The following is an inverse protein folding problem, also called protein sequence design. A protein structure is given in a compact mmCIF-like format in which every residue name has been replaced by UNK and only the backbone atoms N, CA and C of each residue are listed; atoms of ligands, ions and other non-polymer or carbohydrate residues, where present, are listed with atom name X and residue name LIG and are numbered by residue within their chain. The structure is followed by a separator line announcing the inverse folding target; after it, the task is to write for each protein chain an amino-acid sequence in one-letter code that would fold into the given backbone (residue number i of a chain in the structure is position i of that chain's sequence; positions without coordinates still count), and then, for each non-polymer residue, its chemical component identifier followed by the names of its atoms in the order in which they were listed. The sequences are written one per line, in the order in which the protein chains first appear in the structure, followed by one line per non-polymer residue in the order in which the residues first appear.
data_IF_081552432067
#
_entry.id   IF_081552432067
#
_cell.length_a   1.000
_cell.length_b   1.000
_cell.length_c   1.000
_cell.angle_alpha   90.00
_cell.angle_beta   90.00
_cell.angle_gamma   90.00
#
_symmetry.space_group_name_H-M   'P 1'
#
loop_
_entity.id
_entity.type
_entity.pdbx_description
1 polymer ?
#
# COMPACT_ATOMS: atom_id res chain seq x y z
N UNK A 1 -23.74 4.08 13.94
CA UNK A 1 -22.96 3.58 12.71
C UNK A 1 -21.62 4.42 13.15
N UNK A 2 -20.60 2.95 13.22
CA UNK A 2 -19.65 3.78 12.92
C UNK A 2 -18.64 4.98 12.34
N UNK A 3 -17.92 5.41 12.68
CA UNK A 3 -17.68 6.83 10.96
C UNK A 3 -16.50 5.63 9.84
N UNK A 4 -16.81 5.22 8.89
CA UNK A 4 -15.29 4.34 8.37
C UNK A 4 -14.04 4.94 8.42
N UNK A 5 -12.41 4.27 8.17
CA UNK A 5 -11.89 4.91 8.22
C UNK A 5 -11.20 5.61 6.91
N UNK A 6 -10.98 6.76 7.32
CA UNK A 6 -10.67 7.75 6.32
C UNK A 6 -8.83 7.57 5.80
N UNK A 7 -8.87 6.99 4.64
CA UNK A 7 -7.59 6.62 3.88
C UNK A 7 -7.69 6.86 2.94
N UNK A 8 -5.61 7.77 3.10
CA UNK A 8 -5.31 7.93 2.09
C UNK A 8 -4.44 7.74 1.05
N UNK A 9 -4.67 7.26 0.02
CA UNK A 9 -3.56 5.85 -1.13
C UNK A 9 -2.67 6.81 -1.80
N UNK A 10 -1.11 6.17 -1.39
CA UNK A 10 -0.19 7.41 -1.97
C UNK A 10 -0.06 5.96 -3.80
N UNK A 11 0.00 6.50 -4.71
CA UNK A 11 0.72 6.07 -5.81
C UNK A 11 1.45 6.26 -6.86
N UNK A 12 1.89 5.48 -7.80
CA UNK A 12 2.50 6.01 -9.22
C UNK A 12 2.37 5.92 -10.55
N UNK A 13 1.74 5.07 -10.58
CA UNK A 13 1.23 4.37 -11.90
C UNK A 13 0.08 3.75 -12.17
N UNK A 14 -0.11 2.29 -12.65
CA UNK A 14 -1.64 2.00 -13.38
C UNK A 14 -3.19 2.01 -11.95
N UNK A 15 -2.71 2.21 -10.83
CA UNK A 15 -3.99 1.92 -9.63
C UNK A 15 -4.49 0.81 -9.94
N UNK A 16 -4.21 -0.48 -10.01
CA UNK A 16 -4.91 -1.17 -9.94
C UNK A 16 -5.35 -2.17 -8.22
N UNK A 17 -4.03 -1.52 -7.83
CA UNK A 17 -4.72 -2.08 -6.34
C UNK A 17 -5.35 -0.75 -5.74
N UNK A 18 -5.33 0.35 -5.89
CA UNK A 18 -6.43 1.71 -5.46
C UNK A 18 -7.79 0.97 -6.33
N UNK A 19 -7.48 0.13 -7.60
CA UNK A 19 -9.24 0.48 -8.18
C UNK A 19 -10.08 -0.53 -7.24
N UNK A 20 -9.04 -1.57 -6.65
CA UNK A 20 -9.68 -2.90 -5.70
C UNK A 20 -10.41 -1.98 -4.72
N UNK A 21 -9.57 -1.29 -4.11
CA UNK A 21 -9.77 -0.35 -2.95
C UNK A 21 -11.11 0.44 -2.61
N UNK A 22 -10.98 1.04 -4.06
CA UNK A 22 -12.47 1.74 -4.82
C UNK A 22 -13.47 1.25 -4.92
N UNK A 23 -13.14 -0.21 -5.67
CA UNK A 23 -14.64 -1.13 -5.70
C UNK A 23 -15.16 -1.55 -5.25
N UNK A 24 -14.33 -1.79 -3.43
CA UNK A 24 -14.81 -2.55 -2.27
C UNK A 24 -15.06 -1.66 -0.88
N UNK A 25 -15.16 -0.34 -1.11
CA UNK A 25 -15.22 0.34 0.05
C UNK A 25 -16.79 -0.19 0.57
N UNK A 26 -16.37 0.24 2.33
CA UNK A 26 -18.02 0.01 3.17
C UNK A 26 -18.12 0.84 4.37
N UNK A 27 -18.76 -0.09 5.33
CA UNK A 27 -18.98 1.07 6.54
C UNK A 27 -17.33 0.95 7.30
N UNK A 28 -16.12 0.43 6.78
CA UNK A 28 -15.04 0.07 7.65
C UNK A 28 -14.45 1.02 6.83
N UNK A 29 -14.14 1.24 5.85
CA UNK A 29 -13.60 2.13 5.10
C UNK A 29 -13.90 3.16 3.88
N UNK A 30 -13.07 3.99 3.71
CA UNK A 30 -13.31 4.89 2.61
C UNK A 30 -11.78 5.33 2.39
N UNK A 31 -11.60 5.70 0.73
CA UNK A 31 -10.75 6.10 0.33
C UNK A 31 -11.38 7.89 0.25
N UNK A 32 -10.62 8.95 1.13
CA UNK A 32 -10.74 10.03 0.63
C UNK A 32 -10.03 10.74 0.04
N UNK A 33 -8.64 10.85 -0.08
CA UNK A 33 -7.49 11.30 -0.94
C UNK A 33 -7.06 10.32 -1.62
N UNK A 34 -6.48 10.98 -2.56
CA UNK A 34 -5.16 9.73 -3.91
C UNK A 34 -4.19 10.67 -3.55
N UNK A 35 -2.91 10.47 -3.61
CA UNK A 35 -1.65 11.40 -3.69
C UNK A 35 -0.56 10.73 -4.58
N UNK A 36 -0.12 11.35 -5.53
CA UNK A 36 0.35 10.61 -6.42
C UNK A 36 2.20 11.73 -6.30
N UNK A 37 3.08 11.14 -7.11
CA UNK A 37 4.37 11.61 -7.17
C UNK A 37 4.20 12.35 -8.65
N UNK A 38 3.47 11.79 -9.64
CA UNK A 38 3.08 12.74 -10.64
C UNK A 38 2.07 12.58 -11.51
N UNK A 39 1.31 13.01 -12.65
CA UNK A 39 0.23 12.23 -13.21
C UNK A 39 0.28 10.83 -13.90
N UNK A 40 -1.13 9.84 -13.27
CA UNK A 40 -0.46 8.91 -13.80
C UNK A 40 -2.23 8.24 -13.89
N UNK A 41 -2.52 6.75 -14.28
CA UNK A 41 -3.85 6.38 -14.59
C UNK A 41 -4.72 6.06 -13.06
N UNK A 42 -3.58 5.79 -12.10
CA UNK A 42 -4.24 5.58 -10.70
C UNK A 42 -5.08 7.24 -10.55
N UNK A 43 -4.97 8.69 -10.82
CA UNK A 43 -5.16 9.54 -10.47
C UNK A 43 -6.58 10.01 -11.46
N UNK A 44 -6.98 9.01 -12.89
CA UNK A 44 -7.98 9.33 -13.66
C UNK A 44 -8.89 8.51 -12.33
N UNK A 45 -8.86 7.05 -11.86
CA UNK A 45 -9.45 6.33 -11.45
C UNK A 45 -10.20 6.66 -10.24
N UNK A 46 -9.56 7.50 -9.27
CA UNK A 46 -9.63 8.16 -8.19
C UNK A 46 -10.90 9.43 -8.54
N UNK A 47 -10.85 10.23 -9.75
CA UNK A 47 -11.56 11.25 -10.14
C UNK A 47 -12.95 10.45 -10.58
N UNK A 48 -12.51 9.65 -11.39
CA UNK A 48 -13.66 8.66 -11.90
C UNK A 48 -14.92 8.34 -10.44
N UNK A 49 -14.12 8.03 -9.55
CA UNK A 49 -14.62 7.63 -8.29
C UNK A 49 -15.27 8.47 -7.21
N UNK A 50 -14.78 9.73 -8.10
CA UNK A 50 -15.18 11.39 -6.87
C UNK A 50 -14.27 11.47 -5.85
N UNK A 51 -13.23 10.74 -5.55
CA UNK A 51 -12.35 11.06 -4.41
C UNK A 51 -11.30 11.94 -5.04
N UNK A 52 -10.77 12.89 -3.80
CA UNK A 52 -9.88 13.71 -4.25
C UNK A 52 -8.64 13.64 -4.41
N UNK A 53 -8.00 14.46 -5.14
CA UNK A 53 -6.92 14.11 -5.96
C UNK A 53 -5.60 14.97 -5.81
N UNK A 54 -4.85 14.99 -5.49
CA UNK A 54 -3.03 15.60 -5.71
C UNK A 54 -1.97 15.15 -6.05
N UNK A 55 -1.45 15.86 -6.78
CA UNK A 55 -0.16 15.44 -7.54
C UNK A 55 1.22 16.16 -6.55
N UNK A 56 2.34 15.49 -6.08
CA UNK A 56 3.35 16.26 -5.19
C UNK A 56 4.41 15.91 -6.53
N UNK A 57 4.78 16.83 -7.11
CA UNK A 57 6.13 15.65 -8.42
C UNK A 57 7.37 15.93 -7.65
N UNK A 58 8.15 14.85 -7.36
CA UNK A 58 9.59 15.28 -7.19
C UNK A 58 10.31 15.91 -7.42
N UNK A 59 10.56 16.94 -6.57
CA UNK A 59 11.52 17.95 -7.02
C UNK A 59 13.25 18.00 -6.42
N UNK A 60 14.35 18.68 -6.86
CA UNK A 60 15.12 18.56 -6.98
C UNK A 60 15.79 18.40 -5.43
N UNK A 61 15.54 19.08 -4.34
CA UNK A 61 15.33 19.76 -3.15
C UNK A 61 14.07 18.66 -2.48
N UNK A 62 14.78 17.17 -1.86
CA UNK A 62 14.14 16.14 -1.06
C UNK A 62 13.49 16.50 -0.03
N UNK A 63 13.88 17.16 0.91
CA UNK A 63 13.41 17.35 2.14
C UNK A 63 12.51 18.41 1.81
N UNK A 64 12.63 19.44 1.23
CA UNK A 64 11.31 19.97 0.54
C UNK A 64 10.20 19.24 0.09
N UNK A 65 10.34 18.72 -0.77
CA UNK A 65 9.61 17.55 -1.18
C UNK A 65 8.63 16.38 -0.52
N UNK A 66 9.69 15.91 0.93
CA UNK A 66 8.99 15.35 1.60
C UNK A 66 8.01 15.89 2.34
N UNK A 67 8.46 17.53 2.70
CA UNK A 67 7.45 18.27 3.60
C UNK A 67 6.43 18.91 3.10
N UNK A 68 6.34 19.18 1.64
CA UNK A 68 4.92 19.08 0.24
C UNK A 68 3.94 17.39 0.61
N UNK A 69 4.67 16.92 0.67
CA UNK A 69 3.72 15.63 0.22
C UNK A 69 3.09 14.96 1.79
N UNK A 70 4.26 15.15 3.10
CA UNK A 70 3.50 15.66 3.88
C UNK A 70 2.51 16.22 4.85
N UNK A 71 2.66 17.58 4.04
CA UNK A 71 1.31 18.60 4.07
C UNK A 71 0.19 18.11 3.46
N UNK A 72 0.29 17.53 2.26
CA UNK A 72 -0.69 17.45 0.86
C UNK A 72 -1.32 15.92 1.64
N UNK A 73 -1.02 15.08 2.74
CA UNK A 73 -1.49 13.77 2.61
C UNK A 73 -2.70 14.43 3.74
N UNK A 74 -2.74 15.71 4.28
CA UNK A 74 -3.68 16.02 5.19
C UNK A 74 -3.45 15.75 6.37
N UNK A 75 -4.63 14.58 7.33
CA UNK A 75 -5.11 13.57 8.49
C UNK A 75 -6.09 12.83 8.60
N UNK A 76 -5.34 11.85 7.71
CA UNK A 76 -5.88 10.42 7.57
C UNK A 76 -6.26 9.25 8.77
N UNK A 77 -7.18 8.34 8.73
CA UNK A 77 -6.73 7.49 10.20
C UNK A 77 -6.05 6.49 9.67
N UNK A 78 -5.63 6.19 8.27
CA UNK A 78 -4.56 5.41 7.64
C UNK A 78 -4.08 5.51 6.31
N UNK A 79 -3.14 5.59 6.24
CA UNK A 79 -2.42 5.86 4.79
C UNK A 79 -2.01 4.43 4.01
N UNK A 80 -2.10 3.91 2.60
CA UNK A 80 -2.14 2.92 2.40
C UNK A 80 -0.88 3.12 0.97
N UNK A 81 -0.01 2.87 1.13
CA UNK A 81 1.05 2.83 0.11
C UNK A 81 0.63 2.08 -0.83
N UNK A 82 0.25 2.17 -2.08
CA UNK A 82 -0.37 1.40 -2.92
C UNK A 82 0.19 1.72 -4.49
N UNK A 83 1.33 0.84 -4.06
CA UNK A 83 2.29 0.89 -5.63
C UNK A 83 2.97 2.23 -5.70
N UNK A 84 3.54 3.01 -4.38
CA UNK A 84 4.27 4.29 -4.79
C UNK A 84 5.73 3.99 -4.98
N UNK A 85 6.45 4.77 -5.63
CA UNK A 85 7.62 4.35 -5.91
C UNK A 85 8.92 5.02 -5.40
N UNK A 86 8.30 5.81 -4.52
CA UNK A 86 9.19 6.71 -3.98
C UNK A 86 9.54 6.58 -2.60
N UNK A 87 10.40 6.42 -1.89
CA UNK A 87 11.47 6.34 -0.59
C UNK A 87 10.38 7.68 0.69
N UNK A 88 9.85 7.44 1.26
CA UNK A 88 9.19 8.30 1.94
C UNK A 88 9.99 9.05 3.13
N UNK A 89 10.23 9.87 3.01
CA UNK A 89 10.86 10.85 3.85
C UNK A 89 11.08 10.34 5.59
N UNK A 90 12.36 10.72 6.40
CA UNK A 90 11.51 10.32 7.93
C UNK A 90 10.92 10.95 8.52
N UNK A 91 10.37 12.39 8.05
CA UNK A 91 9.32 13.52 8.43
C UNK A 91 8.04 12.28 8.15
N UNK A 92 8.08 12.18 7.10
CA UNK A 92 6.50 11.60 7.05
C UNK A 92 6.71 10.08 7.94
N UNK A 93 7.60 9.39 7.52
CA UNK A 93 7.55 8.03 8.16
C UNK A 93 7.17 7.89 9.47
N UNK A 94 8.07 9.23 10.39
CA UNK A 94 7.43 9.77 11.73
C UNK A 94 6.63 9.97 12.16
N UNK A 95 5.73 10.75 11.12
CA UNK A 95 4.30 11.74 11.65
C UNK A 95 3.34 10.18 11.31
N UNK A 96 3.41 9.48 10.75
CA UNK A 96 2.46 8.43 10.42
C UNK A 96 2.49 6.58 10.57
N UNK A 97 3.61 6.97 11.49
CA UNK A 97 3.83 5.49 11.98
C UNK A 97 3.05 5.22 13.24
N UNK A 98 2.51 3.88 12.73
CA UNK A 98 1.42 3.06 12.95
C UNK A 98 0.12 3.61 12.47
N UNK A 99 0.58 4.35 11.44
CA UNK A 99 -0.94 4.56 10.28
C UNK A 99 0.05 4.55 8.78
N UNK A 100 0.88 3.76 8.36
CA UNK A 100 1.03 3.92 7.01
C UNK A 100 1.64 2.34 7.14
N UNK A 101 0.86 2.06 6.32
CA UNK A 101 1.19 0.63 5.64
C UNK A 101 1.51 0.40 3.95
N UNK A 102 2.02 -0.50 3.65
CA UNK A 102 2.34 -1.07 2.43
C UNK A 102 2.02 -2.18 2.11
N UNK A 103 1.95 -2.67 0.13
CA UNK A 103 1.92 -4.25 0.20
C UNK A 103 3.42 -4.41 -0.47
N UNK A 104 4.12 -5.47 -0.13
CA UNK A 104 5.09 -6.17 -0.89
C UNK A 104 4.99 -7.18 -0.97
N UNK A 105 5.45 -7.15 -2.86
CA UNK A 105 4.90 -9.19 -3.39
C UNK A 105 6.16 -9.80 -3.16
N UNK A 106 6.00 -10.05 -2.15
CA UNK A 106 7.11 -11.36 -1.72
C UNK A 106 6.59 -11.75 0.13
N UNK A 107 6.72 -12.85 0.38
CA UNK A 107 6.76 -13.04 1.67
C UNK A 107 7.63 -12.39 2.79
N UNK A 108 7.85 -11.38 3.09
CA UNK A 108 8.99 -10.46 4.13
C UNK A 108 9.13 -11.94 5.57
N UNK A 109 10.12 -11.62 5.40
CA UNK A 109 11.37 -11.22 5.27
C UNK A 109 12.21 -11.78 3.98
N UNK A 110 11.49 -12.08 3.30
CA UNK A 110 12.29 -12.72 1.91
C UNK A 110 12.28 -11.87 0.62
N UNK A 111 13.42 -11.54 0.15
CA UNK A 111 13.01 -10.81 -1.26
C UNK A 111 12.82 -9.16 -0.67
N UNK A 112 13.02 -8.40 0.25
CA UNK A 112 13.33 -7.21 0.31
C UNK A 112 13.41 -6.10 -1.03
N UNK A 113 12.95 -5.05 -1.20
CA UNK A 113 13.09 -3.82 -2.36
C UNK A 113 12.38 -4.51 -3.62
N UNK A 114 13.08 -3.92 -4.55
CA UNK A 114 12.01 -3.72 -6.21
C UNK A 114 12.03 -4.47 -6.88
N UNK A 115 12.77 -5.56 -6.58
CA UNK A 115 12.73 -6.83 -7.79
C UNK A 115 12.55 -8.30 -6.89
N UNK A 116 11.35 -8.19 -5.89
CA UNK A 116 11.15 -9.26 -5.28
C UNK A 116 10.38 -10.16 -5.82
N UNK A 117 9.75 -10.45 -6.89
CA UNK A 117 9.36 -11.36 -8.06
C UNK A 117 10.39 -12.25 -8.84
N UNK A 118 10.96 -11.04 -8.95
CA UNK A 118 12.65 -11.73 -10.33
C UNK A 118 13.60 -12.49 -9.13
N UNK A 119 13.60 -11.81 -8.33
CA UNK A 119 14.29 -12.15 -7.13
C UNK A 119 14.19 -14.17 -6.39
N UNK A 120 13.29 -14.08 -6.00
CA UNK A 120 12.38 -15.58 -5.74
C UNK A 120 12.43 -16.15 -6.78
N UNK A 121 12.21 -15.95 -8.10
CA UNK A 121 12.39 -16.95 -9.27
C UNK A 121 13.61 -17.50 -9.92
N UNK A 122 14.76 -16.31 -9.58
CA UNK A 122 16.50 -16.44 -9.65
C UNK A 122 17.02 -17.65 -8.78
N UNK A 123 16.50 -16.91 -6.94
CA UNK A 123 16.47 -18.15 -6.13
C UNK A 123 15.80 -19.48 -6.33
N UNK A 124 14.58 -19.63 -6.94
CA UNK A 124 14.10 -20.92 -7.00
C UNK A 124 13.21 -21.55 -6.09
N UNK A 125 12.83 -20.35 -5.00
CA UNK A 125 12.09 -20.96 -4.11
C UNK A 125 10.50 -21.63 -4.53
N UNK A 126 9.80 -22.46 -4.25
CA UNK A 126 8.70 -22.63 -4.58
C UNK A 126 7.23 -22.19 -3.85
N UNK A 127 7.84 -21.45 -3.42
CA UNK A 127 6.31 -20.16 -2.30
C UNK A 127 7.03 -18.95 -2.45
N UNK A 128 5.86 -18.04 -3.03
CA UNK A 128 6.36 -16.64 -2.29
C UNK A 128 4.81 -16.16 -2.01
N UNK A 129 5.04 -15.11 -1.90
CA UNK A 129 3.40 -14.01 -1.98
C UNK A 129 2.76 -13.15 -1.66
N UNK A 130 2.33 -12.23 -0.90
CA UNK A 130 2.26 -11.10 -0.68
C UNK A 130 2.30 -11.04 0.65
N UNK A 131 2.69 -9.69 0.96
CA UNK A 131 3.19 -8.58 2.73
C UNK A 131 2.21 -7.56 2.41
N UNK A 132 1.33 -7.17 3.34
CA UNK A 132 0.73 -6.20 4.11
C UNK A 132 1.82 -5.85 5.37
N UNK A 133 2.47 -4.91 5.32
CA UNK A 133 3.20 -4.08 6.64
C UNK A 133 2.91 -3.20 7.08
N UNK A 134 3.61 -2.56 8.16
CA UNK A 134 3.53 -1.23 8.51
C UNK A 134 5.39 -0.37 7.76
N UNK A 135 5.10 0.73 6.88
CA UNK A 135 6.12 1.15 6.98
C UNK A 135 7.12 1.67 8.17
N UNK A 136 8.37 1.56 8.16
CA UNK A 136 9.18 2.10 9.16
C UNK A 136 10.32 2.83 7.77
N UNK A 137 11.35 3.27 8.72
CA UNK A 137 12.75 3.83 8.13
C UNK A 137 13.53 2.75 7.14
N UNK A 138 12.92 1.63 7.43
CA UNK A 138 13.99 0.57 6.43
C UNK A 138 13.03 0.73 5.29
N UNK A 139 13.63 -0.58 4.23
CA UNK A 139 13.18 -1.24 3.38
C UNK A 139 12.40 -2.12 3.71
N UNK A 140 11.23 -2.26 3.30
CA UNK A 140 9.80 -3.79 3.46
C UNK A 140 10.89 -4.25 4.83
N UNK A 141 11.12 -3.40 6.13
CA UNK A 141 10.94 -3.96 7.20
C UNK A 141 10.52 -3.95 8.70
N UNK A 142 9.16 -3.09 8.60
CA UNK A 142 8.34 -3.23 9.48
C UNK A 142 7.18 -3.88 9.92
N UNK A 143 6.66 -4.00 10.94
CA UNK A 143 5.77 -5.10 11.22
C UNK A 143 4.76 -5.63 10.51
N UNK A 144 4.80 -6.37 10.27
CA UNK A 144 4.18 -7.36 8.96
C UNK A 144 2.41 -7.55 9.58
N UNK A 145 1.86 -7.34 9.33
CA UNK A 145 0.18 -7.13 9.55
C UNK A 145 -0.69 -8.38 8.76
N UNK A 146 0.08 -8.63 7.37
CA UNK A 146 -0.79 -9.98 6.99
C UNK A 146 -0.11 -10.19 5.98
N UNK A 147 0.03 -12.03 5.69
CA UNK A 147 0.45 -12.32 4.46
C UNK A 147 -0.12 -13.41 3.53
N UNK A 148 0.03 -13.90 2.60
CA UNK A 148 -0.65 -14.56 1.51
C UNK A 148 0.41 -15.33 1.19
N UNK A 149 0.27 -16.62 0.84
CA UNK A 149 1.22 -17.21 0.42
C UNK A 149 0.62 -18.03 -1.16
N UNK A 150 1.69 -17.33 -2.26
CA UNK A 150 1.25 -18.89 -3.33
C UNK A 150 2.39 -19.54 -3.65
N UNK A 151 1.95 -20.85 -4.65
CA UNK A 151 2.99 -21.98 -5.35
C UNK A 151 3.37 -20.94 -6.34
N UNK A 152 4.52 -21.18 -6.92
CA UNK A 152 5.20 -20.98 -7.95
C UNK A 152 5.02 -22.07 -9.18
N UNK A 153 4.24 -21.63 -10.21
CA UNK A 153 4.18 -23.32 -10.92
C UNK A 153 5.35 -23.57 -12.02
N UNK A 154 5.51 -24.18 -12.40
CA UNK A 154 6.67 -24.99 -12.78
C UNK A 154 7.29 -24.32 -14.25
N UNK A 155 8.16 -23.73 -14.42
CA UNK A 155 8.38 -22.54 -15.59
C UNK A 155 7.35 -21.38 -15.80
N UNK A 156 6.79 -21.41 -14.67
CA UNK A 156 6.09 -19.68 -14.37
C UNK A 156 7.24 -18.86 -14.56
N UNK A 157 6.60 -17.60 -15.65
CA UNK A 157 7.26 -16.41 -15.89
C UNK A 157 7.21 -15.58 -15.16
N UNK A 158 8.26 -14.83 -14.68
CA UNK A 158 7.84 -12.96 -13.95
C UNK A 158 6.69 -12.58 -14.25
N UNK A 159 6.36 -12.01 -15.26
CA UNK A 159 5.20 -11.57 -15.37
C UNK A 159 4.08 -11.74 -15.09
N UNK A 160 3.75 -13.50 -15.32
CA UNK A 160 2.84 -14.10 -14.75
C UNK A 160 2.57 -14.52 -13.49
N UNK A 161 4.06 -14.81 -12.64
CA UNK A 161 3.83 -14.97 -11.42
C UNK A 161 3.54 -13.63 -10.43
N UNK A 162 3.65 -12.33 -11.25
CA UNK A 162 3.68 -10.94 -10.93
C UNK A 162 1.93 -10.73 -10.72
N UNK A 163 1.65 -11.25 -11.72
CA UNK A 163 -0.30 -10.92 -12.40
C UNK A 163 -0.87 -12.18 -10.90
N UNK A 164 -0.45 -13.11 -10.99
CA UNK A 164 -1.07 -13.86 -9.48
C UNK A 164 -0.59 -13.33 -7.75
N UNK A 165 0.55 -12.54 -8.28
CA UNK A 165 0.75 -12.43 -6.73
C UNK A 165 -0.15 -10.91 -6.51
N UNK A 166 -0.17 -9.63 -7.79
CA UNK A 166 -1.29 -8.76 -7.78
C UNK A 166 -2.26 -9.20 -7.20
N UNK A 167 -3.11 -10.12 -7.85
CA UNK A 167 -4.55 -10.92 -7.51
C UNK A 167 -4.43 -10.82 -5.92
N UNK A 168 -3.82 -11.45 -5.51
CA UNK A 168 -4.20 -12.08 -4.10
C UNK A 168 -3.29 -10.79 -3.14
N UNK A 169 -2.75 -9.91 -3.28
CA UNK A 169 -1.96 -8.51 -2.65
C UNK A 169 -3.52 -7.69 -2.92
N UNK A 170 -4.50 -8.01 -3.84
CA UNK A 170 -5.55 -6.75 -3.95
C UNK A 170 -6.75 -7.19 -3.01
N UNK A 171 -6.54 -9.30 -2.97
CA UNK A 171 -7.77 -9.67 -2.09
C UNK A 171 -7.76 -9.49 -0.58
N UNK A 172 -6.12 -9.70 -0.53
CA UNK A 172 -5.86 -9.32 0.70
C UNK A 172 -5.85 -7.84 1.85
N UNK A 173 -5.40 -7.16 0.84
CA UNK A 173 -5.47 -5.92 1.60
C UNK A 173 -7.09 -5.16 1.50
N UNK A 174 -7.41 -5.61 0.66
CA UNK A 174 -9.28 -5.57 1.00
C UNK A 174 -9.68 -6.35 2.08
N UNK A 175 -9.78 -6.93 2.13
CA UNK A 175 -10.23 -7.92 3.48
C UNK A 175 -9.52 -7.15 4.45
N UNK A 176 -8.42 -6.77 4.51
CA UNK A 176 -7.53 -6.31 5.71
C UNK A 176 -8.28 -4.99 6.39
N UNK A 177 -8.19 -4.12 5.13
CA UNK A 177 -9.28 -3.23 5.78
C UNK A 177 -10.96 -3.29 5.91
N UNK A 178 -11.52 -4.25 5.17
CA UNK A 178 -12.63 -4.75 5.79
C UNK A 178 -13.10 -5.13 7.38
N UNK A 179 -11.79 -5.31 7.67
CA UNK A 179 -11.53 -6.44 9.29
C UNK A 179 -10.81 -5.20 9.95
N UNK A 180 -10.87 -3.89 9.56
CA UNK A 180 -10.28 -3.26 10.25
C UNK A 180 -10.86 -2.28 11.20
N UNK A 181 -10.75 -2.26 12.78
CA UNK A 181 -11.23 -1.27 13.75
C UNK A 181 -10.62 -0.31 14.59
N UNK A 182 -11.10 0.74 14.60
CA UNK A 182 -10.84 1.99 15.23
C UNK A 182 -10.67 1.81 17.14
N UNK A 183 -9.66 1.25 17.79
CA UNK A 183 -9.81 0.89 18.72
C UNK A 183 -9.87 2.59 19.93
N UNK A 184 -11.18 2.29 20.53
CA UNK A 184 -12.10 3.79 20.90
C UNK A 184 -11.13 4.75 22.27
N UNK A 185 -9.88 4.20 22.49
CA UNK A 185 -9.44 4.88 24.07
C UNK A 185 -8.00 5.25 23.02
N UNK A 186 -7.35 4.77 22.18
CA UNK A 186 -6.31 4.88 21.48
C UNK A 186 -6.17 5.50 19.96
N UNK A 187 -7.19 5.82 19.20
CA UNK A 187 -7.57 5.55 18.14
C UNK A 187 -6.38 4.76 16.98
N UNK A 188 -6.04 4.14 17.60
CA UNK A 188 -4.93 2.82 16.88
C UNK A 188 -6.15 2.20 15.61
N UNK A 189 -5.49 1.52 14.40
CA UNK A 189 -6.38 0.96 13.84
C UNK A 189 -5.52 -0.50 14.27
N UNK A 190 -6.60 -1.59 14.31
CA UNK A 190 -6.40 -2.21 14.55
C UNK A 190 -7.21 -3.83 13.63
N UNK A 191 -6.26 -4.57 13.40
CA UNK A 191 -6.85 -5.50 12.31
C UNK A 191 -6.80 -6.30 12.71
N UNK A 192 -8.10 -7.47 12.40
CA UNK A 192 -8.47 -8.30 12.63
C UNK A 192 -7.42 -9.71 11.54
N UNK A 193 -7.56 -10.71 11.78
CA UNK A 193 -7.03 -12.15 10.69
C UNK A 193 -7.84 -12.95 11.47
N UNK A 194 -8.55 -13.50 10.40
CA UNK A 194 -9.55 -15.10 10.48
C UNK A 194 -8.58 -16.03 9.97
#
# INVERSE_FOLDING_TARGET
MNTPLRLTALVSGSGTLLQALLDNQDENYAVVLVVSDRECPALDRARAAGVETAVVPMQHDRSHWDEQLTKSVGTPDLIVSAGFMKILGPSFVQKFRGRLINTHPALLPSFPGAHAVRDALDYGVKVTGSTVHYVDEGVDTGPIIAQRAIDIQLGEREDELHERIKKIERELLVALLQSAEVEQDSKKVVFHHN
#
